data_IF_472685776932
#
_entry.id   IF_472685776932
#
_cell.length_a   1.000
_cell.length_b   1.000
_cell.length_c   1.000
_cell.angle_alpha   90.00
_cell.angle_beta   90.00
_cell.angle_gamma   90.00
#
_symmetry.space_group_name_H-M   'P 1'
#
loop_
_entity.id
_entity.type
_entity.pdbx_description
1 polymer ?
#
# COMPACT_ATOMS: atom_id res chain seq x y z
N UNK A 1 23.18 -10.26 -6.10
CA UNK A 1 23.40 -9.19 -6.50
C UNK A 1 21.96 -8.43 -6.21
N UNK A 2 21.15 -7.40 -5.95
CA UNK A 2 20.26 -6.43 -6.63
C UNK A 2 20.03 -5.77 -7.43
N UNK A 3 19.70 -5.66 -8.43
CA UNK A 3 19.80 -4.93 -9.99
C UNK A 3 19.61 -3.28 -9.23
N UNK A 4 19.15 -3.16 -8.19
CA UNK A 4 18.93 -1.77 -7.91
C UNK A 4 20.26 -1.36 -6.88
N UNK A 5 21.09 -2.20 -6.54
CA UNK A 5 22.41 -1.60 -5.69
C UNK A 5 23.33 -1.12 -7.06
N UNK A 6 22.99 -2.17 -8.27
CA UNK A 6 23.76 -1.90 -9.02
C UNK A 6 23.86 -0.70 -9.93
N UNK A 7 22.16 -0.39 -10.17
CA UNK A 7 21.94 0.45 -10.76
C UNK A 7 21.90 1.89 -10.47
N UNK A 8 22.19 1.76 -8.65
CA UNK A 8 22.54 3.37 -8.51
C UNK A 8 23.65 3.86 -8.56
N UNK A 9 24.41 3.18 -8.85
CA UNK A 9 26.24 4.00 -9.11
C UNK A 9 25.97 4.50 -10.82
N UNK A 10 25.09 3.75 -11.58
CA UNK A 10 24.56 4.42 -13.05
C UNK A 10 24.00 5.62 -13.04
N UNK A 11 23.37 6.06 -12.36
CA UNK A 11 22.09 6.95 -12.05
C UNK A 11 22.75 8.19 -12.61
N UNK A 12 22.66 9.66 -12.98
CA UNK A 12 23.07 10.45 -13.43
C UNK A 12 23.08 11.38 -12.23
N UNK A 13 23.40 12.59 -12.29
CA UNK A 13 23.19 13.81 -10.71
C UNK A 13 21.91 14.61 -11.47
N UNK A 14 21.73 14.76 -12.92
CA UNK A 14 20.44 14.93 -13.43
C UNK A 14 19.50 14.30 -12.84
N UNK A 15 19.42 12.69 -13.39
CA UNK A 15 18.36 11.57 -12.77
C UNK A 15 18.03 11.51 -11.65
N UNK A 16 19.07 11.87 -10.36
CA UNK A 16 18.76 12.23 -9.37
C UNK A 16 18.01 13.05 -8.93
N UNK A 17 18.00 14.67 -9.54
CA UNK A 17 17.14 15.73 -8.95
C UNK A 17 16.01 15.80 -9.57
N UNK A 18 15.43 15.23 -10.78
CA UNK A 18 14.45 15.12 -11.13
C UNK A 18 13.64 13.83 -10.83
N UNK A 19 13.82 12.95 -9.73
CA UNK A 19 13.69 11.84 -9.22
C UNK A 19 13.25 12.49 -7.46
N UNK A 20 14.14 13.42 -7.18
CA UNK A 20 13.75 14.57 -5.85
C UNK A 20 12.98 15.08 -6.05
N UNK A 21 12.40 16.26 -7.05
CA UNK A 21 11.57 16.69 -7.58
C UNK A 21 10.16 16.13 -7.55
N UNK A 22 10.13 15.01 -8.35
CA UNK A 22 9.07 14.64 -8.74
C UNK A 22 8.40 13.30 -7.07
N UNK A 23 9.29 13.54 -6.44
CA UNK A 23 8.96 12.67 -5.00
C UNK A 23 8.60 13.70 -4.25
N UNK A 24 8.79 15.28 -4.27
CA UNK A 24 9.07 16.30 -3.52
C UNK A 24 7.45 16.88 -3.93
N UNK A 25 6.95 16.94 -5.11
CA UNK A 25 6.25 17.14 -5.75
C UNK A 25 4.28 15.95 -5.36
N UNK A 26 4.81 14.77 -4.84
CA UNK A 26 3.95 13.91 -3.76
C UNK A 26 4.00 14.39 -2.33
N UNK A 27 2.87 14.11 -1.60
CA UNK A 27 2.80 14.40 -0.35
C UNK A 27 3.70 13.78 0.35
N UNK A 28 3.69 14.43 1.97
CA UNK A 28 4.56 13.66 3.17
C UNK A 28 4.44 12.31 3.08
N UNK A 29 5.57 11.39 3.42
CA UNK A 29 5.27 10.25 4.33
C UNK A 29 4.49 9.98 5.44
N UNK A 30 3.54 9.33 5.51
CA UNK A 30 2.58 9.36 6.85
C UNK A 30 2.72 7.85 7.01
N UNK A 31 3.35 7.82 8.77
CA UNK A 31 4.03 6.94 9.12
C UNK A 31 2.32 6.34 9.60
N UNK A 32 2.78 4.93 9.59
CA UNK A 32 1.43 4.14 10.24
C UNK A 32 2.30 2.77 10.84
N UNK A 33 1.45 1.96 11.87
CA UNK A 33 1.88 1.05 12.81
C UNK A 33 2.28 -0.49 12.08
N UNK A 34 2.72 -0.05 10.47
CA UNK A 34 3.10 -1.36 10.46
C UNK A 34 3.91 -0.84 9.23
N UNK A 35 4.22 0.57 8.86
CA UNK A 35 5.15 1.12 7.75
C UNK A 35 4.45 2.39 7.99
N UNK A 36 3.96 2.61 6.68
CA UNK A 36 3.48 3.92 5.93
C UNK A 36 3.01 3.89 4.98
N UNK A 37 2.84 5.25 4.01
CA UNK A 37 2.25 5.39 2.85
C UNK A 37 2.58 7.15 2.36
N UNK A 38 2.83 7.05 1.22
CA UNK A 38 2.93 8.61 0.97
C UNK A 38 2.37 8.77 -0.57
N UNK A 39 0.93 9.66 -0.76
CA UNK A 39 0.62 9.66 -1.96
C UNK A 39 0.88 10.36 -2.98
N UNK A 40 1.30 9.76 -4.14
CA UNK A 40 1.55 10.12 -5.50
C UNK A 40 1.78 11.35 -5.92
N UNK A 41 -0.10 10.60 -6.39
CA UNK A 41 -1.18 11.69 -7.09
C UNK A 41 -2.46 11.74 -6.86
N UNK A 42 -3.06 12.71 -6.71
CA UNK A 42 -4.87 12.49 -6.51
C UNK A 42 -5.10 13.77 -8.08
N UNK A 43 -6.05 12.92 -8.52
CA UNK A 43 -7.10 13.28 -9.01
C UNK A 43 -8.31 12.85 -9.44
N UNK A 44 -9.32 13.56 -10.27
CA UNK A 44 -11.02 13.13 -10.06
C UNK A 44 -11.03 11.62 -10.20
N UNK A 45 -11.42 11.19 -9.73
CA UNK A 45 -11.34 9.75 -9.11
C UNK A 45 -10.72 8.99 -8.71
N UNK A 46 -9.23 9.49 -8.46
CA UNK A 46 -8.19 8.30 -8.08
C UNK A 46 -7.71 9.11 -7.27
N UNK A 47 -6.69 7.97 -7.03
CA UNK A 47 -5.21 8.66 -5.74
C UNK A 47 -4.52 7.30 -5.66
N UNK A 48 -3.14 7.73 -6.02
CA UNK A 48 -2.38 6.81 -6.34
C UNK A 48 -1.15 7.23 -4.85
N UNK A 49 -0.99 6.13 -4.60
CA UNK A 49 0.16 5.78 -3.26
C UNK A 49 1.22 4.93 -3.29
N UNK A 50 2.19 5.12 -2.61
CA UNK A 50 3.48 4.33 -2.55
C UNK A 50 3.44 3.59 -0.88
N UNK A 51 3.00 2.68 -0.77
CA UNK A 51 2.89 1.95 0.28
C UNK A 51 3.95 1.47 0.89
N UNK A 52 4.80 1.55 2.55
CA UNK A 52 6.09 0.67 2.66
C UNK A 52 5.10 -0.42 3.82
N UNK A 53 5.44 -1.74 3.84
CA UNK A 53 5.17 -2.69 4.98
C UNK A 53 6.54 -3.02 5.80
N UNK A 54 6.69 -3.04 6.90
CA UNK A 54 8.03 -2.94 7.47
C UNK A 54 7.51 -4.69 7.73
N UNK A 55 9.11 -5.62 7.31
CA UNK A 55 8.91 -6.78 7.42
C UNK A 55 8.09 -7.12 9.45
N UNK A 56 7.67 -8.71 9.13
CA UNK A 56 6.57 -8.80 10.46
C UNK A 56 5.32 -7.98 10.52
N UNK A 57 5.41 -6.99 9.68
CA UNK A 57 4.20 -6.46 9.78
C UNK A 57 2.91 -6.61 9.09
N UNK A 58 2.27 -6.13 9.23
CA UNK A 58 0.36 -6.31 8.68
C UNK A 58 -0.10 -5.10 8.59
N UNK A 59 -1.10 -5.04 7.93
CA UNK A 59 -2.28 -4.07 7.58
C UNK A 59 -3.68 -4.66 8.22
N UNK A 60 -4.54 -3.68 9.15
CA UNK A 60 -5.30 -4.49 9.11
C UNK A 60 -6.44 -5.65 7.84
N UNK A 61 -7.44 -6.34 8.88
CA UNK A 61 -8.12 -6.71 7.59
C UNK A 61 -8.97 -5.93 7.36
N UNK A 62 -9.37 -5.48 6.04
CA UNK A 62 -10.11 -4.05 6.13
C UNK A 62 -10.93 -4.03 4.82
N UNK A 63 -12.15 -2.98 4.34
CA UNK A 63 -12.95 -2.59 3.43
C UNK A 63 -12.99 -1.19 3.28
N UNK A 64 -13.53 -1.26 1.97
CA UNK A 64 -14.12 0.49 1.96
C UNK A 64 -15.06 0.28 0.93
N UNK A 65 -16.00 1.59 1.40
CA UNK A 65 -17.58 1.03 0.77
C UNK A 65 -17.43 1.71 -0.70
N UNK A 66 -16.61 3.03 -0.99
CA UNK A 66 -16.49 4.22 -2.24
C UNK A 66 -15.91 3.40 -2.83
N UNK A 67 -14.74 2.74 -2.94
CA UNK A 67 -13.25 2.62 -3.65
C UNK A 67 -13.03 1.08 -4.46
N UNK A 68 -12.36 1.16 -5.26
CA UNK A 68 -11.49 -0.38 -5.76
C UNK A 68 -10.22 -0.01 -5.66
N UNK A 69 -9.28 -0.68 -5.54
CA UNK A 69 -7.98 -0.79 -5.49
C UNK A 69 -7.44 -2.00 -6.67
N UNK A 70 -6.05 -1.06 -6.81
CA UNK A 70 -5.30 -1.79 -7.89
C UNK A 70 -4.24 -1.98 -7.25
N UNK A 71 -3.30 -3.07 -7.21
CA UNK A 71 -1.82 -2.98 -6.17
C UNK A 71 -0.59 -3.65 -7.45
N UNK A 72 0.40 -2.76 -7.47
CA UNK A 72 1.25 -3.27 -8.10
C UNK A 72 2.52 -3.67 -7.16
N UNK A 73 3.06 -4.63 -6.96
CA UNK A 73 4.12 -5.11 -6.01
C UNK A 73 5.67 -4.97 -6.70
N UNK A 74 5.78 -3.38 -5.67
CA UNK A 74 7.14 -3.15 -6.80
C UNK A 74 8.40 -4.16 -5.82
N UNK A 75 8.57 -4.40 -4.91
CA UNK A 75 9.76 -5.00 -4.25
C UNK A 75 9.38 -5.74 -2.60
N UNK A 76 9.86 -6.69 -2.11
CA UNK A 76 9.53 -7.78 -1.31
C UNK A 76 8.25 -8.64 -1.87
N UNK A 77 7.91 -9.76 -1.36
CA UNK A 77 6.89 -10.31 -1.19
C UNK A 77 6.08 -11.02 -0.23
N UNK A 78 4.95 -10.22 -0.53
CA UNK A 78 3.59 -9.97 0.62
C UNK A 78 3.12 -10.97 0.50
N UNK A 79 2.37 -11.22 1.31
CA UNK A 79 1.03 -12.26 1.45
C UNK A 79 -0.17 -10.82 1.39
N UNK A 80 -1.21 -11.45 0.58
CA UNK A 80 -2.36 -10.93 0.33
C UNK A 80 -3.58 -11.49 0.64
N UNK A 81 -4.26 -10.70 1.01
CA UNK A 81 -5.74 -12.02 1.51
C UNK A 81 -6.87 -10.64 0.82
N UNK A 82 -7.92 -11.01 -0.13
CA UNK A 82 -8.50 -10.42 -1.35
C UNK A 82 -9.96 -11.42 -0.52
N UNK A 83 -11.05 -11.07 -0.83
CA UNK A 83 -12.26 -11.22 -0.57
C UNK A 83 -12.04 -13.08 -0.12
N UNK A 84 -11.11 -12.86 0.66
CA UNK A 84 -11.16 -14.33 1.61
C UNK A 84 -9.86 -15.43 0.88
N UNK A 85 -9.42 -15.26 0.00
CA UNK A 85 -8.67 -15.59 -0.73
C UNK A 85 -7.11 -15.29 -0.30
N UNK A 86 -6.05 -15.91 0.32
CA UNK A 86 -4.84 -15.62 0.73
C UNK A 86 -3.88 -15.92 -0.60
N UNK A 87 -2.73 -15.10 -1.15
CA UNK A 87 -2.05 -15.27 -2.27
C UNK A 87 -0.84 -14.57 -1.52
N UNK A 88 0.77 -15.56 -1.79
CA UNK A 88 2.01 -14.99 -1.85
C UNK A 88 1.78 -14.29 -3.19
N UNK A 89 2.62 -12.96 -3.19
CA UNK A 89 3.15 -12.30 -4.49
C UNK A 89 4.71 -11.92 -4.53
N UNK A 90 5.01 -11.80 -5.89
CA UNK A 90 6.57 -11.62 -5.97
C UNK A 90 6.63 -10.29 -6.59
N UNK A 91 7.19 -9.22 -6.95
CA UNK A 91 7.60 -7.96 -7.32
C UNK A 91 6.87 -8.19 -8.94
N UNK A 92 6.52 -7.41 -9.54
CA UNK A 92 5.77 -7.14 -10.71
C UNK A 92 4.39 -7.90 -10.66
N UNK A 93 3.88 -8.66 -9.83
CA UNK A 93 2.49 -9.09 -9.10
C UNK A 93 1.67 -8.17 -9.23
N UNK A 94 0.34 -7.97 -9.88
CA UNK A 94 -0.88 -7.14 -10.04
C UNK A 94 -2.04 -7.60 -9.14
N UNK A 95 -2.71 -6.84 -8.60
CA UNK A 95 -3.64 -7.68 -7.68
C UNK A 95 -5.01 -6.55 -8.20
N UNK A 96 -6.05 -7.06 -8.25
CA UNK A 96 -7.38 -6.06 -8.00
C UNK A 96 -8.30 -6.07 -6.93
N UNK A 97 -8.51 -4.99 -6.35
CA UNK A 97 -8.99 -5.27 -4.87
C UNK A 97 -10.78 -4.97 -4.85
N UNK A 98 -12.00 -5.53 -5.25
CA UNK A 98 -13.21 -4.90 -5.70
C UNK A 98 -13.98 -3.86 -4.71
N UNK A 99 -14.31 -3.15 -4.41
CA UNK A 99 -15.15 -2.23 -3.98
C UNK A 99 -15.58 -3.26 -3.03
N UNK A 100 -15.73 -2.55 -1.54
CA UNK A 100 -16.79 -3.71 -0.74
C UNK A 100 -16.10 -4.97 -0.24
N UNK A 101 -14.98 -5.61 -0.84
CA UNK A 101 -14.24 -6.91 -0.71
C UNK A 101 -13.20 -6.60 0.41
N UNK A 102 -13.48 -7.19 1.70
CA UNK A 102 -12.34 -7.79 2.46
C UNK A 102 -10.92 -7.87 2.05
N UNK A 103 -9.96 -6.66 2.33
CA UNK A 103 -8.34 -6.97 2.09
C UNK A 103 -7.71 -7.04 3.04
N UNK A 104 -6.16 -7.23 2.70
CA UNK A 104 -5.21 -7.31 3.83
C UNK A 104 -4.15 -7.59 3.23
N UNK A 105 -3.05 -6.48 3.69
CA UNK A 105 -1.47 -6.62 2.98
C UNK A 105 -0.84 -7.27 4.28
N UNK A 106 -0.16 -8.20 4.24
CA UNK A 106 1.10 -9.15 5.40
C UNK A 106 2.36 -8.77 4.18
N UNK A 107 3.18 -8.80 5.65
CA UNK A 107 4.82 -8.89 5.03
C UNK A 107 5.66 -9.95 5.80
N UNK A 108 5.50 -11.28 5.83
CA UNK A 108 6.00 -12.08 6.52
C UNK A 108 7.79 -12.12 6.13
N UNK A 109 8.30 -11.80 5.14
CA UNK A 109 9.76 -11.68 4.94
C UNK A 109 10.58 -11.05 6.08
N UNK A 110 11.51 -10.36 5.46
CA UNK A 110 12.66 -9.97 5.88
C UNK A 110 13.26 -8.46 5.14
N UNK A 111 12.39 -8.16 4.39
CA UNK A 111 12.73 -7.22 3.88
C UNK A 111 11.77 -6.35 3.56
N UNK A 112 11.42 -5.03 2.99
CA UNK A 112 10.18 -4.08 3.25
C UNK A 112 9.74 -4.88 2.05
N UNK A 113 8.28 -4.78 1.83
CA UNK A 113 7.47 -4.76 0.95
C UNK A 113 6.84 -3.38 0.29
N UNK A 114 7.14 -2.87 -0.67
CA UNK A 114 6.35 -1.79 -1.74
C UNK A 114 5.42 -2.27 -2.70
N UNK A 115 4.38 -1.71 -2.38
CA UNK A 115 3.36 -1.66 -3.31
C UNK A 115 2.81 -0.28 -3.68
N UNK A 116 2.83 0.18 -5.35
CA UNK A 116 2.17 1.23 -5.80
C UNK A 116 0.58 0.64 -5.91
N UNK A 117 -0.28 1.58 -4.98
CA UNK A 117 -1.61 1.40 -4.74
C UNK A 117 -2.61 2.75 -5.52
N UNK A 118 -3.23 2.07 -6.26
CA UNK A 118 -4.42 2.89 -7.21
C UNK A 118 -5.73 2.80 -6.66
N UNK A 119 -5.88 4.00 -6.41
CA UNK A 119 -7.88 3.60 -5.70
C UNK A 119 -8.42 4.15 -6.62
N UNK A 120 -9.73 3.83 -7.25
CA UNK A 120 -11.18 4.49 -7.89
C UNK A 120 -12.07 4.62 -6.88
N UNK A 121 -12.54 5.52 -7.28
CA UNK A 121 -13.83 6.14 -6.62
C UNK A 121 -14.63 7.03 -6.50
N UNK A 122 -15.68 7.58 -6.10
CA UNK A 122 -16.41 8.62 -5.79
C UNK A 122 -15.65 9.76 -4.72
N UNK A 123 -15.37 8.48 -3.73
CA UNK A 123 -14.81 9.57 -2.40
C UNK A 123 -13.52 8.36 -1.92
N UNK A 124 -12.65 9.34 -1.45
CA UNK A 124 -11.43 8.21 -1.67
C UNK A 124 -10.60 9.18 0.33
N UNK A 125 -11.43 9.45 0.94
CA UNK A 125 -11.28 9.68 1.97
C UNK A 125 -10.69 8.84 2.58
N UNK A 126 -9.70 8.91 3.96
CA UNK A 126 -8.97 8.10 4.96
C UNK A 126 -10.18 7.37 5.83
N UNK A 127 -11.38 7.90 5.93
CA UNK A 127 -12.11 7.73 6.84
C UNK A 127 -13.35 6.86 6.37
N UNK A 128 -13.31 6.30 5.28
CA UNK A 128 -13.98 5.65 3.90
C UNK A 128 -12.95 3.70 4.65
N UNK A 129 -12.97 3.23 6.10
CA UNK A 129 -12.60 2.37 6.00
C UNK A 129 -13.29 1.58 7.45
N UNK A 130 -13.45 0.18 7.21
CA UNK A 130 -14.05 -0.58 8.16
C UNK A 130 -12.85 -1.71 8.63
N UNK A 131 -12.62 -1.42 9.59
CA UNK A 131 -11.72 -2.45 10.29
C UNK A 131 -12.00 -3.67 11.21
N UNK A 132 -11.98 -5.17 10.53
CA UNK A 132 -12.32 -6.33 11.33
C UNK A 132 -10.76 -6.91 12.20
N UNK A 133 -9.85 -7.32 11.86
CA UNK A 133 -8.90 -7.36 12.60
C UNK A 133 -7.68 -6.49 12.35
N UNK A 134 -7.22 -5.65 13.60
CA UNK A 134 -5.83 -5.09 13.29
C UNK A 134 -5.29 -5.14 14.84
N UNK A 135 -3.96 -5.66 14.33
CA UNK A 135 -2.47 -5.86 15.43
C UNK A 135 -2.49 -4.69 16.26
N UNK A 136 -3.31 -3.40 16.12
CA UNK A 136 -3.16 -2.25 16.74
C UNK A 136 -3.89 -1.85 17.12
N UNK A 137 -5.09 -2.55 17.77
CA UNK A 137 -6.02 -1.75 18.39
C UNK A 137 -7.23 -0.96 17.29
N UNK A 138 -7.40 -1.13 16.43
CA UNK A 138 -7.98 0.08 15.61
C UNK A 138 -8.74 -0.88 14.97
N UNK A 139 -9.61 -1.67 15.45
CA UNK A 139 -10.61 -2.40 15.05
C UNK A 139 -11.98 -1.83 14.83
N UNK A 140 -12.89 -1.60 13.82
CA UNK A 140 -14.60 -1.17 13.80
C UNK A 140 -15.49 -2.12 14.26
N UNK A 141 -14.93 -3.12 14.65
CA UNK A 141 -15.95 -4.35 15.03
C UNK A 141 -15.97 -4.23 16.58
N UNK A 142 -15.01 -3.20 17.44
CA UNK A 142 -15.38 -2.90 18.50
C UNK A 142 -16.93 -2.18 18.97
N UNK A 143 -17.59 -1.59 18.31
CA UNK A 143 -18.63 -0.59 18.29
C UNK A 143 -19.84 -1.45 18.13
N UNK A 144 -19.68 -2.81 17.60
CA UNK A 144 -20.87 -4.11 17.38
C UNK A 144 -21.30 -4.58 18.57
N UNK A 145 -20.13 -4.64 19.45
CA UNK A 145 -20.08 -5.17 20.75
C UNK A 145 -20.30 -4.91 21.78
N UNK A 146 -21.24 -3.66 21.69
CA UNK A 146 -21.28 -2.83 23.02
C UNK A 146 -22.84 -2.84 23.39
#
# INVERSE_FOLDING_TARGET
>A
MPPFAHRAGLVTEAERSQTRDALSEGGAFEARPWGGFRTLEEGSGYKVKRLVVEPGHRLSLQRHRFRAEHWVVIAGSPRVIVGGRARRLKPKATVTVPRGAWHRIENPGKVPVVIIEVQHGPYLGEDDIIRRQDDYGRTSERTERG
#
